data_IF_382443844249
#
_entry.id   IF_382443844249
#
_cell.length_a   1.000
_cell.length_b   1.000
_cell.length_c   1.000
_cell.angle_alpha   90.00
_cell.angle_beta   90.00
_cell.angle_gamma   90.00
#
_symmetry.space_group_name_H-M   'P 1'
#
loop_
_entity.id
_entity.type
_entity.pdbx_description
1 polymer ?
#
# COMPACT_ATOMS: atom_id res chain seq x y z
N UNK A 1 -7.10 28.38 1.89
CA UNK A 1 -7.56 28.49 3.73
C UNK A 1 -6.26 27.83 4.44
N UNK A 2 -5.81 28.22 4.58
CA UNK A 2 -4.20 27.50 5.76
C UNK A 2 -5.13 26.83 7.06
N UNK A 3 -4.75 25.29 6.36
CA UNK A 3 -5.40 24.55 7.67
C UNK A 3 -4.32 24.05 8.73
N UNK A 4 -4.66 23.42 9.76
CA UNK A 4 -4.39 22.77 10.81
C UNK A 4 -2.68 22.27 10.62
N UNK A 5 -2.85 21.36 9.65
CA UNK A 5 -1.96 20.50 9.12
C UNK A 5 -0.50 21.27 8.99
N UNK A 6 -1.03 22.10 7.91
CA UNK A 6 0.04 23.36 7.13
C UNK A 6 0.32 24.00 8.37
N UNK A 7 -0.23 25.20 9.08
CA UNK A 7 0.33 25.10 10.31
C UNK A 7 1.02 24.79 11.10
N UNK A 8 0.80 23.56 11.17
CA UNK A 8 1.93 22.43 12.11
C UNK A 8 3.39 22.25 11.63
N UNK A 9 2.94 21.42 10.49
CA UNK A 9 4.41 21.64 9.67
C UNK A 9 5.02 23.09 9.14
N UNK A 10 4.56 24.20 8.89
CA UNK A 10 5.22 25.59 9.08
C UNK A 10 6.03 25.61 10.07
N UNK A 11 5.58 25.52 11.46
CA UNK A 11 5.98 25.53 12.71
C UNK A 11 7.51 24.59 12.56
N UNK A 12 7.26 23.19 12.49
CA UNK A 12 8.51 22.34 12.77
C UNK A 12 7.70 20.91 11.62
N UNK A 13 8.43 21.27 10.33
CA UNK A 13 8.40 19.96 9.41
C UNK A 13 8.93 18.54 9.73
N UNK A 14 9.85 18.55 10.65
CA UNK A 14 10.16 17.32 11.44
C UNK A 14 8.74 16.29 11.89
N UNK A 15 7.91 16.81 12.48
CA UNK A 15 7.06 16.00 12.52
C UNK A 15 6.47 15.04 11.62
N UNK A 16 6.66 15.30 10.27
CA UNK A 16 6.21 14.43 9.50
C UNK A 16 6.89 12.73 9.71
N UNK A 17 8.12 13.11 10.01
CA UNK A 17 9.03 11.74 10.03
C UNK A 17 8.78 11.58 11.35
N UNK A 18 8.08 11.64 12.13
CA UNK A 18 8.17 10.90 13.71
C UNK A 18 7.11 9.58 13.77
N UNK A 19 7.40 8.58 14.02
CA UNK A 19 6.76 7.33 14.44
C UNK A 19 5.49 7.53 15.10
N UNK A 20 4.49 7.25 14.73
CA UNK A 20 3.34 7.12 15.50
C UNK A 20 2.87 5.29 15.74
N UNK A 21 2.37 5.11 17.11
CA UNK A 21 2.21 3.95 17.41
C UNK A 21 3.46 3.51 18.67
N UNK A 22 3.51 2.07 18.49
CA UNK A 22 4.34 1.48 19.17
C UNK A 22 5.54 1.00 18.77
N UNK A 23 6.69 0.69 19.61
CA UNK A 23 8.44 -0.14 19.11
C UNK A 23 8.02 -0.77 17.90
N UNK A 24 6.95 -1.78 17.65
CA UNK A 24 6.99 -2.74 16.63
C UNK A 24 5.83 -2.36 15.37
N UNK A 25 5.18 -1.50 15.83
CA UNK A 25 4.16 -1.29 15.13
C UNK A 25 3.60 0.26 14.53
N UNK A 26 4.74 0.61 14.28
CA UNK A 26 4.84 2.47 14.03
C UNK A 26 4.45 2.57 12.64
N UNK A 27 4.25 3.75 12.19
CA UNK A 27 3.51 4.63 10.92
C UNK A 27 4.06 5.74 10.76
N UNK A 28 3.86 6.68 10.31
CA UNK A 28 3.82 7.96 9.86
C UNK A 28 2.64 8.44 9.65
N UNK A 29 2.88 10.26 9.01
CA UNK A 29 1.67 10.79 8.82
C UNK A 29 1.28 10.51 7.40
N UNK A 30 2.28 10.17 6.16
CA UNK A 30 2.18 9.46 5.04
C UNK A 30 1.46 8.34 5.05
N UNK A 31 1.52 7.32 5.78
CA UNK A 31 1.08 6.10 5.69
C UNK A 31 -0.53 6.27 6.63
N UNK A 32 -0.19 6.71 7.40
CA UNK A 32 -1.93 7.35 7.68
C UNK A 32 -2.50 7.76 6.59
N UNK A 33 -2.48 9.00 6.22
CA UNK A 33 -3.14 9.41 4.92
C UNK A 33 -3.27 8.30 3.55
N UNK A 34 -2.40 7.45 4.10
CA UNK A 34 -2.68 6.30 2.62
C UNK A 34 -3.16 5.30 3.13
N UNK A 35 -3.32 4.95 4.39
CA UNK A 35 -4.62 3.94 5.13
C UNK A 35 -5.90 4.21 4.42
N UNK A 36 -6.10 5.94 5.15
CA UNK A 36 -7.59 6.35 4.61
C UNK A 36 -7.52 7.30 3.33
N UNK A 37 -6.93 6.86 2.19
CA UNK A 37 -7.03 6.92 0.86
C UNK A 37 -7.02 8.32 0.58
N UNK A 38 -6.37 9.39 1.60
CA UNK A 38 -6.74 10.83 1.19
C UNK A 38 -5.53 11.77 0.70
N UNK A 39 -6.31 11.40 -0.52
CA UNK A 39 -5.27 12.24 -1.59
C UNK A 39 -4.87 13.57 -1.96
N UNK A 40 -5.65 14.67 -1.18
CA UNK A 40 -5.22 15.81 -0.03
C UNK A 40 -3.95 15.77 0.40
N UNK A 41 -4.65 14.73 1.72
CA UNK A 41 -3.54 15.19 2.54
C UNK A 41 -2.11 14.52 2.35
N UNK A 42 -1.85 13.64 0.98
CA UNK A 42 -0.90 13.28 0.59
C UNK A 42 -0.08 14.24 -0.06
N UNK A 43 -0.89 15.13 -0.81
CA UNK A 43 -0.33 15.70 -1.57
C UNK A 43 -0.02 17.66 -0.45
N UNK A 44 -0.75 17.96 0.53
CA UNK A 44 -0.23 18.17 1.29
C UNK A 44 0.88 18.00 2.11
N UNK A 45 1.25 16.64 2.18
CA UNK A 45 2.56 16.74 3.29
C UNK A 45 3.82 16.68 2.44
N UNK A 46 3.56 16.01 0.67
CA UNK A 46 4.21 16.10 -0.07
C UNK A 46 4.69 17.94 -0.70
N UNK A 47 3.90 18.58 -0.48
CA UNK A 47 4.40 20.13 -0.88
C UNK A 47 5.13 20.83 0.55
N UNK A 48 5.13 20.16 1.26
CA UNK A 48 5.86 20.52 2.70
C UNK A 48 6.79 19.98 2.80
N UNK A 49 7.09 18.63 2.29
CA UNK A 49 8.06 17.90 2.61
C UNK A 49 8.21 16.57 1.82
N UNK A 50 8.44 16.95 0.61
CA UNK A 50 8.37 15.78 -0.76
C UNK A 50 9.47 14.58 -0.57
N UNK A 51 10.46 14.80 0.15
CA UNK A 51 11.03 13.62 0.75
C UNK A 51 10.36 12.27 1.65
N UNK A 52 8.88 13.01 2.04
CA UNK A 52 8.77 12.43 3.27
C UNK A 52 7.71 11.06 2.29
N UNK A 53 7.59 11.07 1.35
CA UNK A 53 7.73 9.98 0.34
C UNK A 53 8.00 8.47 0.24
N UNK A 54 9.44 8.69 0.53
CA UNK A 54 10.68 7.64 0.72
C UNK A 54 10.13 7.05 2.32
N UNK A 55 9.88 7.24 3.08
CA UNK A 55 9.69 7.03 4.49
C UNK A 55 8.81 5.46 4.35
N UNK A 56 9.27 4.85 5.08
CA UNK A 56 8.54 3.34 5.26
C UNK A 56 8.01 3.10 6.51
N UNK A 57 7.11 2.45 6.99
CA UNK A 57 6.57 1.83 7.90
C UNK A 57 7.01 0.62 9.04
N UNK A 58 7.34 0.16 9.99
CA UNK A 58 7.57 -0.58 10.45
C UNK A 58 7.92 -2.47 9.72
N UNK A 59 6.92 -2.31 8.70
CA UNK A 59 7.07 -3.34 7.94
C UNK A 59 7.79 -3.16 6.51
N UNK A 60 8.64 -1.71 6.73
CA UNK A 60 9.02 -1.92 5.25
C UNK A 60 8.37 -1.13 4.36
N UNK A 61 7.02 -0.87 4.76
CA UNK A 61 6.31 -0.40 3.81
C UNK A 61 5.82 0.82 3.25
N UNK A 62 5.97 1.14 2.18
CA UNK A 62 5.68 2.32 1.75
C UNK A 62 4.30 2.89 1.26
N UNK A 63 3.96 4.15 1.34
CA UNK A 63 2.31 4.65 1.18
C UNK A 63 2.06 3.76 -0.09
N UNK A 64 2.38 3.39 -0.87
CA UNK A 64 1.58 2.84 -2.16
C UNK A 64 1.39 1.06 -1.77
N UNK A 65 1.93 0.64 -0.72
CA UNK A 65 1.40 -1.17 -0.55
C UNK A 65 0.56 -0.90 0.66
N UNK A 66 0.90 0.87 1.65
CA UNK A 66 -0.65 0.71 2.61
C UNK A 66 -1.64 1.03 1.60
N UNK A 67 -1.62 1.73 0.79
CA UNK A 67 -2.91 2.31 0.25
C UNK A 67 -3.21 0.75 -1.09
N UNK A 68 -2.72 0.03 -1.26
CA UNK A 68 -3.23 -1.27 -1.48
C UNK A 68 -3.56 -2.05 -0.55
N UNK A 69 -3.15 -2.47 0.27
CA UNK A 69 -3.33 -3.02 1.51
C UNK A 69 -4.82 -2.84 2.38
N UNK A 70 -5.47 -1.22 2.11
CA UNK A 70 -6.45 -0.67 2.58
C UNK A 70 -7.36 -0.39 1.47
N UNK A 71 -7.32 -0.94 0.24
CA UNK A 71 -7.70 -1.07 -0.97
C UNK A 71 -8.19 0.11 -1.57
N UNK A 72 -7.14 1.36 -1.41
CA UNK A 72 -7.55 2.72 -1.73
C UNK A 72 -7.39 2.97 -3.26
N UNK A 73 -7.92 2.76 -3.90
CA UNK A 73 -8.14 2.99 -5.76
C UNK A 73 -7.42 4.09 -6.04
N UNK A 74 -8.57 5.41 -5.36
CA UNK A 74 -8.05 6.54 -5.49
C UNK A 74 -6.99 7.40 -5.79
N UNK A 75 -6.36 6.73 -4.54
CA UNK A 75 -5.03 7.12 -3.95
C UNK A 75 -3.90 6.34 -5.33
N UNK A 76 -4.18 5.21 -5.11
CA UNK A 76 -3.37 4.08 -5.78
C UNK A 76 -3.17 4.73 -7.51
N UNK A 77 -4.53 5.07 -7.98
CA UNK A 77 -4.21 5.79 -9.28
C UNK A 77 -3.07 7.17 -9.06
N UNK A 78 -3.66 7.86 -8.44
CA UNK A 78 -3.30 9.40 -8.18
C UNK A 78 -1.79 8.69 -7.59
N UNK A 79 -1.17 8.05 -7.08
CA UNK A 79 0.38 7.95 -6.81
C UNK A 79 1.36 6.96 -7.98
N UNK A 80 0.41 6.44 -9.15
CA UNK A 80 0.82 5.60 -10.45
C UNK A 80 0.61 6.58 -11.64
N UNK A 81 0.31 7.39 -11.56
CA UNK A 81 -0.08 8.82 -12.68
C UNK A 81 1.04 9.92 -12.77
N UNK A 82 2.11 9.61 -11.74
CA UNK A 82 3.14 10.33 -11.77
C UNK A 82 4.30 9.74 -11.68
N UNK A 83 5.34 9.97 -12.63
CA UNK A 83 7.13 9.44 -12.64
C UNK A 83 7.60 9.61 -11.77
N UNK A 84 7.41 10.26 -11.10
CA UNK A 84 8.15 11.09 -9.50
C UNK A 84 7.75 10.05 -8.52
N UNK A 85 6.64 9.33 -8.64
CA UNK A 85 6.45 8.31 -7.78
C UNK A 85 6.77 6.61 -8.00
N UNK A 86 7.36 6.42 -9.28
CA UNK A 86 7.58 5.06 -9.83
C UNK A 86 8.42 4.42 -9.18
N UNK A 87 9.25 4.56 -8.19
CA UNK A 87 9.99 4.05 -6.86
C UNK A 87 8.93 3.67 -6.23
N UNK A 88 8.10 4.18 -5.74
CA UNK A 88 7.13 3.05 -4.89
C UNK A 88 6.84 1.51 -4.95
N UNK A 89 6.75 1.66 -6.70
CA UNK A 89 5.91 0.25 -7.44
C UNK A 89 6.59 -0.64 -6.81
N UNK A 90 7.60 -0.60 -6.97
CA UNK A 90 8.97 -2.26 -6.94
C UNK A 90 9.91 -2.65 -5.79
N UNK A 91 9.75 -1.36 -4.44
CA UNK A 91 10.17 -1.75 -3.20
C UNK A 91 9.48 -3.33 -2.53
N UNK A 92 10.41 -3.75 -2.20
CA UNK A 92 9.99 -5.06 -1.33
C UNK A 92 9.40 -4.80 0.10
N UNK A 93 8.27 -5.12 0.67
CA UNK A 93 7.93 -4.74 2.19
C UNK A 93 8.99 -5.94 2.76
N UNK A 94 8.86 -6.08 4.43
CA UNK A 94 9.51 -6.62 5.10
C UNK A 94 9.24 -8.67 4.71
N UNK A 95 8.43 -8.68 3.85
CA UNK A 95 8.11 -9.96 3.45
C UNK A 95 8.88 -10.40 2.07
N UNK A 96 9.22 -9.24 1.56
CA UNK A 96 9.77 -9.08 -0.13
C UNK A 96 8.55 -9.53 -0.71
N UNK A 97 7.24 -8.69 -0.67
CA UNK A 97 6.60 -8.46 -1.43
C UNK A 97 6.97 -7.15 -1.54
N UNK A 98 6.04 -6.62 -3.27
CA UNK A 98 5.84 -5.39 -4.04
C UNK A 98 4.48 -5.19 -3.37
N UNK A 99 3.78 -4.04 -3.94
CA UNK A 99 2.54 -3.96 -4.12
C UNK A 99 1.89 -4.75 -5.20
N UNK A 100 2.41 -5.37 -5.77
CA UNK A 100 1.66 -6.34 -6.74
C UNK A 100 1.23 -7.50 -5.96
N UNK A 101 2.29 -8.04 -4.93
CA UNK A 101 2.08 -9.34 -4.25
C UNK A 101 0.66 -8.93 -3.61
N UNK A 102 0.47 -8.05 -2.55
CA UNK A 102 -0.52 -7.09 -2.02
C UNK A 102 -1.65 -6.79 -2.78
N UNK A 103 -1.72 -6.57 -3.84
CA UNK A 103 -3.15 -6.29 -5.12
C UNK A 103 -3.53 -7.80 -5.12
N UNK A 104 -2.17 -9.08 -5.21
CA UNK A 104 -2.55 -10.10 -5.89
C UNK A 104 -3.59 -10.82 -4.47
N UNK A 105 -3.11 -10.63 -3.46
CA UNK A 105 -3.70 -11.30 -1.91
C UNK A 105 -5.26 -10.33 -1.52
N UNK A 106 -5.29 -8.99 -1.65
CA UNK A 106 -6.36 -8.30 -1.46
C UNK A 106 -8.07 -8.97 -2.12
N UNK A 107 -7.64 -9.19 -3.36
CA UNK A 107 -9.01 -9.66 -4.15
C UNK A 107 -9.21 -8.49 -5.01
N UNK A 108 -8.51 -6.98 -5.59
CA UNK A 108 -9.20 -5.98 -5.88
C UNK A 108 -8.48 -5.86 -7.32
N UNK A 109 -8.85 -5.18 -8.10
CA UNK A 109 -8.51 -5.24 -9.18
C UNK A 109 -7.90 -4.11 -9.69
N UNK A 110 -6.69 -3.56 -10.27
CA UNK A 110 -6.12 -1.91 -10.21
C UNK A 110 -5.26 -2.36 -11.65
N UNK A 111 -5.59 -1.85 -12.60
CA UNK A 111 -4.86 -2.46 -13.94
C UNK A 111 -3.83 -1.68 -14.05
N UNK A 112 -4.34 -0.46 -13.70
CA UNK A 112 -2.76 0.64 -13.54
C UNK A 112 -1.45 0.18 -12.65
N UNK A 113 -1.90 -0.87 -11.71
CA UNK A 113 -0.38 -1.00 -11.10
C UNK A 113 -0.09 -2.38 -11.55
N UNK A 114 -1.28 -3.21 -11.98
CA UNK A 114 -0.94 -4.59 -13.08
C UNK A 114 -0.22 -4.54 -14.28
N UNK A 115 -0.12 -3.38 -14.89
CA UNK A 115 0.22 -2.99 -16.50
C UNK A 115 1.13 -1.76 -15.73
N UNK A 116 1.84 -1.45 -15.15
CA UNK A 116 2.94 -0.25 -14.34
C UNK A 116 4.50 -1.02 -15.23
N UNK A 117 4.90 -0.50 -15.77
CA UNK A 117 6.42 -0.80 -16.39
C UNK A 117 7.30 -1.26 -15.17
N UNK A 118 7.12 -0.69 -14.12
CA UNK A 118 7.84 -0.58 -12.68
C UNK A 118 7.61 -1.92 -12.30
N UNK A 119 6.00 -2.32 -11.95
CA UNK A 119 5.74 -3.64 -11.25
C UNK A 119 6.62 -5.13 -11.71
N UNK A 120 7.09 -5.75 -10.60
CA UNK A 120 7.67 -6.68 -10.81
C UNK A 120 6.51 -8.20 -10.52
N UNK A 121 6.16 -8.27 -12.16
CA UNK A 121 5.67 -9.36 -12.00
C UNK A 121 5.95 -10.45 -11.65
N UNK A 122 7.12 -10.84 -11.68
CA UNK A 122 7.87 -12.20 -12.21
C UNK A 122 8.76 -12.53 -10.63
N UNK A 123 8.86 -11.19 -9.78
CA UNK A 123 9.80 -11.48 -8.38
C UNK A 123 9.09 -12.38 -7.21
N UNK A 124 9.82 -13.34 -6.66
CA UNK A 124 9.43 -13.71 -5.35
C UNK A 124 9.51 -13.24 -4.34
N UNK A 125 8.66 -12.91 -3.33
CA UNK A 125 8.60 -12.86 -1.82
C UNK A 125 9.54 -13.89 -1.31
N UNK A 126 9.50 -13.54 0.12
CA UNK A 126 10.34 -14.45 1.05
C UNK A 126 10.01 -16.33 1.07
N UNK A 127 8.28 -15.88 0.83
CA UNK A 127 7.43 -17.54 0.86
C UNK A 127 7.63 -18.16 -0.30
N UNK A 128 8.40 -17.40 -1.33
CA UNK A 128 8.94 -17.59 -3.07
C UNK A 128 7.88 -18.06 -3.79
N UNK A 129 7.39 -16.89 -3.52
CA UNK A 129 5.87 -17.04 -4.28
C UNK A 129 5.65 -15.69 -5.03
N UNK A 130 5.08 -15.62 -6.46
CA UNK A 130 4.95 -14.65 -7.26
C UNK A 130 3.77 -13.96 -7.47
N UNK A 131 3.47 -12.72 -7.43
CA UNK A 131 2.04 -12.48 -7.36
C UNK A 131 0.94 -13.29 -8.07
N UNK A 132 1.25 -13.85 -9.20
CA UNK A 132 0.34 -14.55 -9.58
C UNK A 132 0.35 -16.00 -9.00
N UNK A 133 0.88 -16.56 -8.18
CA UNK A 133 1.21 -17.20 -7.31
C UNK A 133 -0.23 -17.49 -5.90
N UNK A 134 0.35 -16.22 -5.49
CA UNK A 134 -0.93 -15.29 -4.70
C UNK A 134 -2.05 -15.62 -5.10
N UNK A 135 -2.14 -14.58 -5.96
CA UNK A 135 -3.95 -14.80 -6.76
C UNK A 135 -4.49 -15.82 -6.99
N UNK A 136 -3.81 -17.05 -7.26
CA UNK A 136 -4.33 -18.55 -7.47
C UNK A 136 -4.55 -19.19 -6.20
N UNK A 137 -3.65 -18.79 -5.02
CA UNK A 137 -3.77 -19.41 -4.14
C UNK A 137 -5.37 -19.07 -3.11
N UNK A 138 -5.69 -17.56 -3.79
CA UNK A 138 -6.90 -17.27 -3.22
C UNK A 138 -7.96 -17.92 -3.26
N UNK A 139 -7.53 -17.79 -5.10
CA UNK A 139 -9.27 -18.47 -5.77
C UNK A 139 -8.90 -19.92 -5.21
N UNK A 140 -8.13 -20.74 -4.77
CA UNK A 140 -8.48 -21.87 -4.52
C UNK A 140 -8.92 -22.26 -3.13
N UNK A 141 -8.32 -21.29 -1.94
CA UNK A 141 -9.25 -21.30 -0.52
C UNK A 141 -10.65 -20.59 -0.74
N UNK A 142 -10.74 -19.92 -1.90
CA UNK A 142 -12.12 -19.23 -2.05
C UNK A 142 -13.61 -20.49 -2.64
N UNK A 143 -12.76 -21.17 -3.41
CA UNK A 143 -13.60 -21.75 -4.31
C UNK A 143 -14.05 -23.33 -2.89
N UNK A 144 -12.50 -24.07 -2.54
CA UNK A 144 -13.31 -24.92 -1.51
C UNK A 144 -13.46 -24.42 -0.30
N UNK A 145 -13.83 -23.42 0.42
CA UNK A 145 -14.65 -22.69 1.48
C UNK A 145 -15.89 -22.56 1.04
N UNK A 146 -16.64 -22.30 -0.39
CA UNK A 146 -18.01 -22.27 -1.24
C UNK A 146 -18.41 -23.53 -1.04
N UNK A 147 -17.54 -24.53 -1.59
CA UNK A 147 -17.98 -26.01 -1.73
C UNK A 147 -18.27 -26.67 -0.24
N UNK A 148 -17.66 -26.33 0.47
CA UNK A 148 -17.92 -26.82 2.00
C UNK A 148 -19.47 -26.14 2.94
N UNK A 149 -19.60 -24.96 2.75
CA UNK A 149 -20.81 -24.13 2.67
C UNK A 149 -21.81 -24.41 2.09
N UNK A 150 -21.79 -25.03 0.86
CA UNK A 150 -22.90 -25.25 -0.11
C UNK A 150 -22.96 -27.27 1.05
N UNK A 151 -22.32 -28.16 1.30
CA UNK A 151 -22.28 -29.25 1.18
C UNK A 151 -22.65 -28.92 3.36
N UNK A 152 -22.38 -28.64 3.98
CA UNK A 152 -23.27 -28.07 5.30
C UNK A 152 -24.67 -27.43 5.37
N UNK A 153 -25.01 -26.69 4.15
CA UNK A 153 -26.73 -25.85 4.48
C UNK A 153 -27.56 -27.43 3.42
N UNK A 154 -27.20 -28.33 3.33
CA UNK A 154 -27.71 -29.53 2.51
C UNK A 154 -27.90 -30.60 3.73
N UNK A 155 -27.02 -30.76 4.73
CA UNK A 155 -27.92 -31.25 5.90
C UNK A 155 -28.89 -31.00 7.16
#
# INVERSE_FOLDING_TARGET
MEDVVSDILAWKKSLVYLPAGSENDWTTAIHIAASEGDVNMIKKLLNHCPDCRDILNSNNQNALHVAVFFNQNELICFLLDYDEYDSLVDEPDSDGNTPLHLLAASGNHVPELINHPRAKKMSFNKQNQTPLDIALSRIVTTEKITIEVILSLQE
#
